data_IF_955710731336
#
_entry.id   IF_955710731336
#
_cell.length_a   1.000
_cell.length_b   1.000
_cell.length_c   1.000
_cell.angle_alpha   90.00
_cell.angle_beta   90.00
_cell.angle_gamma   90.00
#
_symmetry.space_group_name_H-M   'P 1'
#
loop_
_entity.id
_entity.type
_entity.pdbx_description
1 polymer ?
#
# COMPACT_ATOMS: atom_id res chain seq x y z
N UNK A 1 -18.82 -18.95 -5.91
CA UNK A 1 -19.04 -16.89 -6.44
C UNK A 1 -20.20 -16.52 -6.05
N UNK A 2 -19.66 -16.12 -4.45
CA UNK A 2 -20.88 -15.31 -3.78
C UNK A 2 -21.17 -13.83 -4.38
N UNK A 3 -22.03 -12.88 -4.29
CA UNK A 3 -21.95 -11.86 -4.55
C UNK A 3 -21.62 -10.86 -3.00
N UNK A 4 -20.96 -10.02 -3.59
CA UNK A 4 -20.70 -8.49 -2.27
C UNK A 4 -22.33 -8.46 -2.26
N UNK A 5 -23.27 -8.47 -1.47
CA UNK A 5 -24.40 -7.35 -0.94
C UNK A 5 -23.69 -5.98 -0.02
N UNK A 6 -23.39 -4.61 -1.05
CA UNK A 6 -23.69 -3.85 -0.36
C UNK A 6 -25.11 -3.38 -0.20
N UNK A 7 -25.34 -3.35 1.29
CA UNK A 7 -26.35 -2.93 2.15
C UNK A 7 -26.34 -1.53 1.83
N UNK A 8 -27.28 -0.86 1.05
CA UNK A 8 -27.40 0.76 1.44
C UNK A 8 -28.77 0.83 2.06
N UNK A 9 -28.27 2.12 3.30
CA UNK A 9 -29.51 2.57 3.93
C UNK A 9 -29.78 3.77 3.19
N UNK A 10 -31.20 4.15 2.94
CA UNK A 10 -31.43 5.55 2.61
C UNK A 10 -32.71 5.47 4.05
N UNK A 11 -32.15 6.56 4.90
CA UNK A 11 -32.87 7.08 5.85
C UNK A 11 -33.94 8.34 4.78
N UNK A 12 -34.76 7.83 4.89
CA UNK A 12 -35.74 9.38 4.36
C UNK A 12 -36.83 9.49 6.01
N UNK A 13 -36.59 11.10 6.13
CA UNK A 13 -37.90 11.61 7.33
C UNK A 13 -38.34 12.47 5.98
N UNK A 14 -39.73 12.23 6.15
CA UNK A 14 -40.96 13.19 5.73
C UNK A 14 -41.41 14.08 6.81
N UNK A 15 -41.18 15.42 6.62
CA UNK A 15 -42.32 16.30 7.90
C UNK A 15 -43.36 17.21 6.60
N UNK A 16 -44.42 16.91 6.96
CA UNK A 16 -45.17 17.93 6.41
C UNK A 16 -46.31 19.29 6.96
N UNK A 17 -45.65 20.34 6.75
CA UNK A 17 -46.34 21.26 7.74
C UNK A 17 -46.93 22.21 6.35
N UNK A 18 -48.39 22.55 6.35
CA UNK A 18 -49.43 23.72 5.76
C UNK A 18 -49.23 24.88 6.24
N UNK A 19 -48.92 25.76 5.33
CA UNK A 19 -49.56 27.12 6.27
C UNK A 19 -49.02 27.86 4.65
N UNK A 20 -50.18 28.83 4.10
CA UNK A 20 -49.89 29.66 2.49
C UNK A 20 -49.91 30.78 3.28
N UNK A 21 -48.73 31.29 2.30
CA UNK A 21 -48.59 32.51 2.21
C UNK A 21 -47.33 32.82 1.29
N UNK A 22 -48.03 33.94 0.08
CA UNK A 22 -47.00 34.38 -0.85
C UNK A 22 -45.49 34.81 -0.67
N UNK A 23 -44.70 34.14 -0.92
CA UNK A 23 -43.10 34.60 -0.70
C UNK A 23 -42.70 33.56 -2.41
N UNK A 24 -41.57 34.48 -2.36
CA UNK A 24 -40.44 33.86 -3.38
C UNK A 24 -40.28 32.16 -3.43
N UNK A 25 -40.15 31.83 -4.41
CA UNK A 25 -39.91 30.56 -4.74
C UNK A 25 -37.90 30.36 -3.75
N UNK A 26 -37.82 29.59 -2.84
CA UNK A 26 -35.94 29.64 -2.53
C UNK A 26 -36.01 28.39 -3.81
N UNK A 27 -34.98 28.44 -4.57
CA UNK A 27 -34.23 27.05 -4.82
C UNK A 27 -33.86 26.41 -3.56
N UNK A 28 -34.29 24.59 -3.75
CA UNK A 28 -34.57 23.90 -2.88
C UNK A 28 -32.64 23.98 -2.84
N UNK A 29 -32.14 24.30 -1.96
CA UNK A 29 -30.85 24.03 -1.23
C UNK A 29 -30.20 22.26 -0.92
N UNK A 30 -30.06 21.73 -2.31
CA UNK A 30 -29.71 20.23 -2.20
C UNK A 30 -28.49 20.11 -0.93
N UNK A 31 -29.10 19.45 -0.12
CA UNK A 31 -28.31 19.42 0.83
C UNK A 31 -27.25 18.09 0.71
N UNK A 32 -25.79 18.14 0.06
CA UNK A 32 -25.14 17.37 0.08
C UNK A 32 -24.77 16.82 1.13
N UNK A 33 -26.04 15.50 0.88
CA UNK A 33 -25.42 14.31 2.11
C UNK A 33 -23.82 13.64 2.09
N UNK A 34 -23.18 14.10 3.15
CA UNK A 34 -21.98 13.84 3.38
C UNK A 34 -22.47 12.13 3.16
N UNK A 35 -21.55 11.51 2.16
CA UNK A 35 -21.79 9.73 2.55
C UNK A 35 -20.22 9.51 3.06
N UNK A 36 -20.65 9.42 4.16
CA UNK A 36 -19.52 8.89 5.59
C UNK A 36 -19.12 7.55 4.82
N UNK A 37 -18.51 6.74 3.89
CA UNK A 37 -17.61 5.68 3.69
C UNK A 37 -17.04 5.09 4.83
N UNK A 38 -17.69 4.76 5.47
CA UNK A 38 -16.98 3.83 6.95
C UNK A 38 -16.36 2.94 6.43
N UNK A 39 -15.12 2.77 7.33
CA UNK A 39 -13.87 2.06 6.30
C UNK A 39 -14.30 0.58 7.34
N UNK A 40 -13.81 -0.78 6.51
CA UNK A 40 -14.57 -1.64 7.30
C UNK A 40 -12.97 -2.04 7.99
N UNK A 41 -13.47 -2.18 9.38
CA UNK A 41 -12.33 -2.45 10.63
C UNK A 41 -11.95 -4.12 10.52
N UNK A 42 -12.50 -5.04 9.78
CA UNK A 42 -11.64 -6.64 9.67
C UNK A 42 -10.50 -5.63 8.76
N UNK A 43 -9.59 -7.03 9.00
CA UNK A 43 -8.37 -6.64 8.70
C UNK A 43 -8.11 -7.28 6.75
N UNK A 44 -7.47 -6.70 6.84
CA UNK A 44 -6.74 -6.60 4.70
C UNK A 44 -6.21 -7.96 4.98
N UNK A 45 -7.29 -8.83 3.82
CA UNK A 45 -6.43 -10.09 3.42
C UNK A 45 -5.32 -9.79 2.49
N UNK A 46 -4.45 -10.56 2.58
CA UNK A 46 -2.92 -10.04 2.40
C UNK A 46 -2.59 -11.80 1.27
N UNK A 47 -2.26 -11.87 0.17
CA UNK A 47 -2.02 -12.71 -0.67
C UNK A 47 -0.45 -12.75 -0.76
N UNK A 48 0.44 -13.87 0.19
CA UNK A 48 1.75 -14.05 0.07
C UNK A 48 2.14 -15.24 -0.82
N UNK A 49 3.07 -15.30 -1.20
CA UNK A 49 3.78 -16.20 -2.31
C UNK A 49 5.56 -15.59 -1.88
N UNK A 50 6.19 -16.98 -1.04
CA UNK A 50 7.64 -16.78 -0.60
C UNK A 50 8.14 -17.65 -2.48
N UNK A 51 8.92 -17.00 -2.89
CA UNK A 51 9.97 -16.97 -4.10
C UNK A 51 10.60 -17.97 -3.62
N UNK A 52 10.98 -18.21 -2.25
CA UNK A 52 12.45 -18.95 -2.08
C UNK A 52 11.98 -20.10 -1.75
N UNK A 53 11.05 -20.32 -1.18
CA UNK A 53 10.32 -21.79 -0.73
C UNK A 53 8.92 -22.05 -1.47
N UNK A 54 8.91 -21.69 -2.51
CA UNK A 54 7.49 -21.48 -3.44
C UNK A 54 6.16 -21.91 -2.27
N UNK A 55 5.89 -21.41 -1.34
CA UNK A 55 4.42 -21.69 -0.68
C UNK A 55 3.90 -20.36 -1.04
N UNK A 56 2.73 -20.80 -0.60
CA UNK A 56 1.23 -19.69 -0.72
C UNK A 56 1.08 -19.44 0.95
N UNK A 57 0.79 -18.57 1.34
CA UNK A 57 0.09 -17.92 2.44
C UNK A 57 -1.20 -16.83 2.17
N UNK A 58 -2.00 -16.90 3.15
CA UNK A 58 -3.14 -16.15 3.16
C UNK A 58 -2.96 -15.32 4.46
N UNK A 59 -3.07 -14.22 4.97
CA UNK A 59 -2.97 -13.79 5.61
C UNK A 59 -3.81 -12.52 6.36
N UNK A 60 -4.30 -11.74 7.57
CA UNK A 60 -5.08 -10.86 7.67
C UNK A 60 -4.43 -9.69 8.45
N UNK A 61 -3.93 -8.69 7.83
CA UNK A 61 -2.92 -7.54 8.41
C UNK A 61 -4.43 -6.49 8.99
N UNK A 62 -4.15 -5.96 10.04
CA UNK A 62 -4.98 -4.31 10.10
C UNK A 62 -4.17 -3.55 9.21
N UNK A 63 -5.14 -2.24 9.08
CA UNK A 63 -4.53 -1.83 8.20
C UNK A 63 -3.45 -0.44 8.97
N UNK A 64 -3.24 -1.05 10.17
CA UNK A 64 -2.52 -0.01 10.98
C UNK A 64 -1.20 -0.57 11.28
N UNK A 65 -1.13 -1.64 10.57
CA UNK A 65 0.08 -2.79 10.51
C UNK A 65 -0.13 -3.87 12.19
N UNK A 66 -1.04 -4.12 12.69
CA UNK A 66 -1.39 -4.85 13.88
C UNK A 66 -2.21 -6.59 13.13
N UNK A 67 -1.76 -7.40 14.13
CA UNK A 67 -2.41 -8.96 13.39
C UNK A 67 -2.70 -9.01 15.02
N UNK A 68 -3.24 -10.20 15.00
CA UNK A 68 -3.91 -11.39 16.03
C UNK A 68 -2.38 -11.78 16.46
N UNK A 69 -1.91 -12.50 17.32
CA UNK A 69 -0.78 -13.67 18.14
C UNK A 69 -1.07 -14.49 17.35
N UNK A 70 -1.41 -15.17 16.59
CA UNK A 70 -1.48 -16.40 15.72
C UNK A 70 -1.12 -15.93 14.50
N UNK A 71 -1.38 -14.67 13.85
CA UNK A 71 -1.21 -14.23 12.52
C UNK A 71 0.60 -13.49 12.64
N UNK A 72 0.52 -13.02 13.82
CA UNK A 72 1.86 -12.34 13.79
C UNK A 72 2.85 -13.50 13.89
N UNK A 73 2.85 -14.81 14.72
CA UNK A 73 3.77 -15.65 14.46
C UNK A 73 4.32 -16.50 13.55
N UNK A 74 2.68 -16.86 12.26
CA UNK A 74 2.38 -16.73 10.98
C UNK A 74 3.72 -16.25 10.26
N UNK A 75 3.48 -14.71 10.32
CA UNK A 75 3.72 -13.87 9.29
C UNK A 75 5.55 -14.09 9.83
N UNK A 76 5.66 -13.72 11.13
CA UNK A 76 7.22 -13.50 11.64
C UNK A 76 7.79 -15.17 11.44
N UNK A 77 7.16 -15.87 11.42
CA UNK A 77 7.86 -17.52 10.83
C UNK A 77 8.19 -17.32 9.07
N UNK A 78 7.28 -16.92 8.31
CA UNK A 78 7.19 -16.70 7.09
C UNK A 78 7.99 -15.82 6.48
N UNK A 79 8.60 -14.65 6.87
CA UNK A 79 9.15 -13.95 7.26
C UNK A 79 10.76 -13.79 7.30
N UNK A 80 11.62 -15.06 8.15
CA UNK A 80 12.39 -15.33 8.59
C UNK A 80 14.08 -15.03 7.55
N UNK A 81 14.95 -15.10 8.23
CA UNK A 81 16.49 -15.41 7.39
C UNK A 81 16.36 -16.16 7.31
N UNK A 82 16.31 -16.32 5.57
CA UNK A 82 16.40 -17.95 4.96
C UNK A 82 17.68 -18.72 5.23
N UNK A 83 18.81 -17.71 5.47
CA UNK A 83 20.31 -18.27 5.42
C UNK A 83 20.66 -18.49 7.61
N UNK A 84 19.81 -18.22 7.99
CA UNK A 84 20.39 -18.53 9.41
C UNK A 84 18.85 -19.10 9.97
N UNK A 85 17.62 -18.98 9.61
CA UNK A 85 16.63 -19.39 10.35
C UNK A 85 16.14 -18.61 10.91
N UNK A 86 16.74 -17.28 11.52
CA UNK A 86 16.31 -16.15 12.81
C UNK A 86 15.51 -15.79 12.48
N UNK A 87 14.41 -15.67 13.11
CA UNK A 87 13.27 -14.71 13.31
C UNK A 87 13.05 -13.43 13.92
N UNK A 88 12.42 -12.53 13.38
CA UNK A 88 11.94 -11.53 14.40
C UNK A 88 10.96 -10.48 13.56
N UNK A 89 10.09 -10.24 14.56
CA UNK A 89 9.17 -9.30 14.32
C UNK A 89 8.69 -8.44 13.17
N UNK A 90 8.45 -8.09 12.33
CA UNK A 90 8.20 -7.31 11.30
C UNK A 90 7.75 -6.00 11.70
N UNK A 91 8.34 -4.55 11.32
CA UNK A 91 7.86 -3.43 11.81
C UNK A 91 6.28 -3.57 11.61
N UNK A 92 5.83 -3.01 12.16
CA UNK A 92 3.94 -2.33 12.38
C UNK A 92 3.96 -1.70 11.13
N UNK A 93 4.92 -0.74 10.94
CA UNK A 93 4.44 0.39 9.48
C UNK A 93 4.91 -0.22 8.68
N UNK A 94 6.03 -1.07 8.36
CA UNK A 94 5.75 -1.56 7.05
C UNK A 94 5.21 -3.14 6.68
N UNK A 95 4.04 -3.32 7.81
CA UNK A 95 3.01 -4.15 7.82
C UNK A 95 1.60 -3.14 7.27
N UNK A 96 1.46 -2.18 8.06
CA UNK A 96 0.95 -1.29 7.67
C UNK A 96 0.66 -0.57 5.68
N UNK A 97 2.19 -0.18 5.29
CA UNK A 97 2.06 -0.09 3.99
C UNK A 97 2.41 -1.60 2.90
N UNK A 98 2.34 -3.07 3.50
CA UNK A 98 1.97 -4.04 2.85
C UNK A 98 0.55 -4.30 2.57
N UNK A 99 -0.24 -4.16 3.91
CA UNK A 99 -1.88 -4.53 4.35
C UNK A 99 -2.08 -2.87 2.62
N UNK A 100 -1.95 -1.74 2.83
CA UNK A 100 -2.46 -0.71 1.93
C UNK A 100 -2.15 -1.45 0.30
N UNK A 101 -0.80 -1.99 0.28
CA UNK A 101 -1.10 -2.53 -1.36
C UNK A 101 -1.71 -3.51 -1.89
N UNK A 102 -1.55 -4.93 -0.79
CA UNK A 102 -3.27 -5.62 -1.06
C UNK A 102 -4.13 -4.74 -1.11
N UNK A 103 -4.83 -4.10 -0.50
CA UNK A 103 -6.09 -3.20 -0.54
C UNK A 103 -6.38 -2.62 -1.70
N UNK A 104 -5.47 -1.84 -2.32
CA UNK A 104 -4.93 -1.11 -3.90
C UNK A 104 -5.26 -1.95 -4.95
N UNK A 105 -4.32 -2.94 -4.71
CA UNK A 105 -3.98 -3.89 -5.75
C UNK A 105 -5.26 -5.39 -5.98
N UNK A 106 -6.13 -4.86 -5.28
CA UNK A 106 -7.11 -6.56 -4.86
C UNK A 106 -6.85 -7.31 -5.71
N UNK A 107 -7.07 -8.89 -4.94
CA UNK A 107 -7.07 -9.63 -5.47
C UNK A 107 -5.60 -10.01 -5.84
N UNK A 108 -4.41 -9.33 -5.66
CA UNK A 108 -3.45 -9.83 -6.30
C UNK A 108 -2.54 -10.37 -5.27
N UNK A 109 -1.64 -10.91 -6.18
CA UNK A 109 -0.42 -12.11 -4.46
C UNK A 109 0.54 -10.94 -4.78
N UNK A 110 1.58 -10.71 -3.46
CA UNK A 110 2.81 -10.25 -2.81
C UNK A 110 3.55 -11.35 -3.38
N UNK A 111 4.24 -11.19 -4.30
CA UNK A 111 5.41 -12.10 -4.33
C UNK A 111 6.83 -11.79 -3.92
N UNK A 112 6.88 -12.46 -2.18
CA UNK A 112 8.39 -11.47 -1.70
C UNK A 112 9.56 -12.49 -1.77
N UNK A 113 11.07 -11.85 -2.64
CA UNK A 113 11.98 -12.16 -2.35
C UNK A 113 12.74 -12.31 -0.65
N UNK A 114 13.34 -10.98 -0.17
CA UNK A 114 13.22 -11.20 1.19
C UNK A 114 12.92 -10.20 1.99
N UNK A 115 12.80 -10.54 3.40
CA UNK A 115 12.37 -9.77 4.53
C UNK A 115 13.52 -9.66 5.40
N UNK A 116 13.36 -10.72 6.31
CA UNK A 116 14.43 -10.51 7.62
C UNK A 116 15.28 -10.48 7.05
N UNK A 117 16.88 -9.98 7.33
CA UNK A 117 18.24 -10.63 6.96
C UNK A 117 19.25 -10.03 7.90
N UNK A 118 19.92 -11.45 8.44
CA UNK A 118 21.21 -11.13 9.19
C UNK A 118 22.13 -12.15 9.35
N UNK A 119 22.40 -12.40 8.26
CA UNK A 119 23.00 -13.48 7.51
C UNK A 119 24.35 -12.65 7.14
N UNK A 120 25.89 -13.21 7.10
CA UNK A 120 26.66 -12.78 6.74
C UNK A 120 27.02 -11.93 5.57
N UNK A 121 27.91 -10.92 5.63
CA UNK A 121 27.53 -9.56 4.21
C UNK A 121 26.52 -8.81 4.57
N UNK A 122 25.91 -8.95 5.46
CA UNK A 122 24.48 -7.69 5.36
C UNK A 122 24.98 -6.58 5.61
N UNK A 123 24.76 -5.45 5.35
CA UNK A 123 25.09 -4.37 5.60
C UNK A 123 24.53 -4.24 7.17
N UNK A 124 25.64 -3.39 7.65
CA UNK A 124 25.29 -3.05 8.97
C UNK A 124 24.11 -2.11 9.57
N UNK A 125 23.64 -1.52 8.60
CA UNK A 125 22.70 -0.27 8.47
C UNK A 125 21.53 -0.71 7.54
N UNK A 126 22.05 -2.35 7.10
CA UNK A 126 20.38 -2.18 6.03
C UNK A 126 18.78 -2.53 7.26
N UNK A 127 18.01 -1.70 6.47
CA UNK A 127 16.83 -2.39 7.19
C UNK A 127 15.99 -3.62 7.30
N UNK A 128 16.58 -4.55 6.21
CA UNK A 128 16.29 -5.85 6.17
C UNK A 128 17.15 -6.48 7.63
N UNK A 129 17.91 -5.64 8.60
CA UNK A 129 18.32 -6.19 9.53
C UNK A 129 17.25 -5.74 11.35
N UNK A 130 16.77 -5.22 10.97
CA UNK A 130 15.64 -4.46 11.72
C UNK A 130 14.13 -5.34 11.35
N UNK A 131 14.22 -5.45 10.26
CA UNK A 131 12.92 -6.66 10.35
C UNK A 131 11.88 -5.42 9.36
N UNK A 132 12.50 -3.96 8.75
CA UNK A 132 11.84 -2.79 8.31
C UNK A 132 11.54 -2.71 6.56
N UNK A 133 11.95 -4.14 6.34
CA UNK A 133 12.41 -3.56 4.83
C UNK A 133 11.40 -4.79 4.33
N UNK A 134 11.03 -5.15 2.92
CA UNK A 134 10.71 -5.53 2.56
C UNK A 134 10.95 -5.95 0.35
N UNK A 135 11.76 -6.78 0.04
CA UNK A 135 11.52 -6.86 -1.09
C UNK A 135 10.74 -7.79 -2.33
N UNK A 136 10.05 -7.06 -2.90
CA UNK A 136 8.84 -7.94 -3.34
C UNK A 136 8.32 -7.33 -5.09
N UNK A 137 7.14 -7.81 -5.10
CA UNK A 137 6.81 -7.60 -6.83
C UNK A 137 5.25 -8.04 -6.25
N UNK A 138 4.24 -7.54 -7.01
CA UNK A 138 2.91 -7.75 -7.61
C UNK A 138 3.03 -8.56 -8.51
N UNK A 139 2.01 -9.57 -8.72
CA UNK A 139 1.80 -9.99 -9.78
C UNK A 139 1.42 -9.95 -10.64
N UNK A 140 1.37 -9.52 -11.88
CA UNK A 140 0.51 -8.58 -12.96
C UNK A 140 0.39 -7.28 -12.65
N UNK A 141 1.44 -6.90 -11.98
CA UNK A 141 1.24 -5.36 -11.99
C UNK A 141 2.91 -4.61 -12.06
N UNK A 142 2.86 -3.76 -13.10
CA UNK A 142 4.07 -2.96 -13.57
C UNK A 142 5.24 -2.85 -12.03
N UNK A 143 5.80 -3.35 -12.01
CA UNK A 143 7.18 -2.45 -10.84
C UNK A 143 7.19 -0.82 -10.52
N UNK A 144 7.22 -0.45 -11.57
CA UNK A 144 6.90 1.11 -11.65
C UNK A 144 5.66 1.77 -11.05
N UNK A 145 4.40 0.71 -11.47
CA UNK A 145 3.38 1.26 -10.79
C UNK A 145 3.24 1.25 -9.26
N UNK A 146 4.20 0.32 -8.56
CA UNK A 146 3.98 -0.50 -7.19
C UNK A 146 4.99 1.11 -6.52
N UNK A 147 6.14 1.29 -7.15
CA UNK A 147 6.99 2.02 -7.07
C UNK A 147 6.86 3.63 -6.97
N UNK A 148 5.86 4.02 -7.86
CA UNK A 148 5.64 5.16 -7.42
C UNK A 148 4.20 5.85 -7.03
N UNK A 149 3.10 4.91 -6.47
CA UNK A 149 2.02 4.54 -5.64
C UNK A 149 2.67 4.51 -4.34
N UNK A 150 4.06 3.75 -3.70
CA UNK A 150 4.19 3.82 -2.79
C UNK A 150 5.26 5.55 -2.17
N UNK A 151 6.39 6.10 -3.21
CA UNK A 151 7.21 7.36 -3.13
C UNK A 151 5.89 8.52 -2.89
N UNK A 152 4.99 8.49 -4.02
CA UNK A 152 3.41 9.68 -3.58
C UNK A 152 2.98 9.14 -2.11
N UNK A 153 2.44 8.37 -2.14
CA UNK A 153 1.53 8.36 -0.68
C UNK A 153 2.27 8.46 0.56
N UNK A 154 3.72 7.92 0.78
CA UNK A 154 4.16 7.55 2.01
C UNK A 154 5.57 8.46 2.19
N UNK A 155 5.74 9.15 2.88
CA UNK A 155 7.07 9.65 3.66
C UNK A 155 7.97 9.13 4.93
N UNK A 156 8.61 9.19 5.22
CA UNK A 156 9.89 8.57 6.44
C UNK A 156 9.78 7.18 5.19
N UNK A 157 10.70 7.16 4.25
CA UNK A 157 10.25 5.57 3.26
C UNK A 157 11.40 5.17 2.55
N UNK A 158 12.61 4.64 2.27
CA UNK A 158 13.19 3.99 1.29
C UNK A 158 12.59 3.14 0.00
N UNK A 159 12.31 3.83 -1.12
CA UNK A 159 12.09 2.50 -1.83
C UNK A 159 13.00 2.54 -3.13
N UNK A 160 13.18 1.08 -3.35
CA UNK A 160 14.19 0.64 -4.41
C UNK A 160 13.73 0.31 -5.28
N UNK A 161 13.72 0.46 -6.63
CA UNK A 161 13.88 -0.11 -7.83
C UNK A 161 14.97 -0.64 -8.27
N UNK A 162 14.61 -2.20 -8.72
CA UNK A 162 15.52 -3.08 -9.12
C UNK A 162 14.88 -3.91 -10.54
N UNK A 163 14.95 -2.90 -11.56
CA UNK A 163 14.24 -3.50 -12.87
C UNK A 163 14.93 -4.72 -13.32
N UNK A 164 15.73 -5.33 -13.28
CA UNK A 164 17.10 -6.20 -13.60
C UNK A 164 16.37 -7.55 -12.43
N UNK A 165 16.45 -7.22 -11.36
CA UNK A 165 16.05 -8.69 -10.26
C UNK A 165 14.87 -8.34 -10.46
N UNK A 166 14.02 -7.67 -11.06
CA UNK A 166 12.34 -7.95 -11.34
C UNK A 166 12.14 -7.46 -9.97
N UNK A 167 11.81 -6.53 -8.65
CA UNK A 167 11.09 -6.21 -7.60
C UNK A 167 11.36 -4.85 -7.06
N UNK A 168 11.01 -4.48 -6.47
CA UNK A 168 10.74 -3.14 -5.64
C UNK A 168 11.11 -3.66 -4.35
N UNK A 169 12.59 -2.47 -3.74
CA UNK A 169 12.59 -2.62 -2.14
C UNK A 169 11.68 -1.45 -1.38
N UNK A 170 10.91 -1.86 -0.35
CA UNK A 170 10.44 -0.77 0.33
C UNK A 170 10.59 -1.08 1.80
N UNK A 171 11.08 -0.07 2.47
CA UNK A 171 11.38 -0.10 4.47
C UNK A 171 10.49 0.99 4.62
N UNK A 172 10.36 1.05 5.79
CA UNK A 172 10.09 2.07 7.10
C UNK A 172 11.12 2.90 7.72
N UNK A 173 11.55 4.31 7.76
CA UNK A 173 12.60 5.24 8.45
C UNK A 173 11.75 5.99 9.24
N UNK A 174 11.64 5.70 10.39
CA UNK A 174 11.10 6.40 11.44
C UNK A 174 11.63 7.80 11.40
N UNK A 175 11.96 8.69 11.72
CA UNK A 175 11.96 9.98 12.06
C UNK A 175 13.26 10.25 11.31
N UNK A 176 13.51 9.68 9.99
CA UNK A 176 14.39 9.52 8.95
C UNK A 176 14.32 10.35 7.96
N UNK A 177 15.26 10.76 6.52
CA UNK A 177 14.88 11.23 5.50
C UNK A 177 14.42 10.42 4.16
N UNK A 178 13.90 10.67 3.52
CA UNK A 178 13.28 9.58 2.57
C UNK A 178 14.20 9.57 1.58
N UNK A 179 14.59 8.02 0.95
CA UNK A 179 15.50 7.65 0.11
C UNK A 179 14.92 6.84 -0.87
N UNK A 180 15.04 7.66 -2.22
CA UNK A 180 14.99 6.70 -3.32
C UNK A 180 16.42 6.36 -4.27
N UNK A 181 16.06 4.69 -5.24
CA UNK A 181 17.33 4.70 -5.84
C UNK A 181 16.59 3.93 -7.02
N UNK A 182 17.55 3.81 -7.86
CA UNK A 182 17.57 2.81 -8.77
C UNK A 182 18.85 1.77 -8.80
N UNK A 183 18.33 0.32 -8.90
CA UNK A 183 19.81 -0.46 -8.82
C UNK A 183 20.00 -0.65 -10.40
N UNK A 184 21.15 -0.49 -11.13
CA UNK A 184 21.72 -0.92 -12.17
C UNK A 184 22.84 -1.01 -11.95
N UNK A 185 23.49 -2.12 -12.52
CA UNK A 185 24.48 -2.74 -13.40
C UNK A 185 25.75 -3.12 -11.58
N UNK A 186 24.72 -3.51 -10.74
CA UNK A 186 25.38 -2.92 -9.67
C UNK A 186 25.69 -1.62 -7.94
N UNK A 187 25.20 -0.53 -8.69
CA UNK A 187 24.77 0.41 -8.35
C UNK A 187 23.66 0.94 -7.80
N UNK A 188 23.55 1.44 -6.91
CA UNK A 188 22.68 2.03 -6.19
C UNK A 188 22.34 3.67 -7.26
N UNK A 189 21.97 4.23 -7.97
CA UNK A 189 21.77 5.53 -8.24
C UNK A 189 20.35 6.14 -7.54
N UNK A 190 20.57 7.15 -6.41
CA UNK A 190 20.16 8.01 -5.59
C UNK A 190 19.27 9.08 -5.92
N UNK A 191 18.49 8.91 -5.38
CA UNK A 191 17.36 10.26 -5.94
C UNK A 191 16.79 10.63 -7.60
N UNK A 192 16.51 9.13 -8.30
CA UNK A 192 16.48 9.54 -9.49
C UNK A 192 15.34 9.85 -10.25
N UNK A 193 14.63 10.44 -11.12
CA UNK A 193 14.03 11.10 -12.02
C UNK A 193 12.66 10.73 -11.83
N UNK A 194 12.40 9.93 -11.51
CA UNK A 194 10.97 8.83 -11.19
C UNK A 194 11.03 9.15 -10.11
N UNK A 195 11.57 9.44 -9.14
CA UNK A 195 11.13 10.04 -7.67
C UNK A 195 9.97 11.20 -7.60
N UNK A 196 10.83 12.59 -8.74
CA UNK A 196 10.28 13.64 -8.47
C UNK A 196 9.01 13.62 -9.46
N UNK A 197 9.18 12.85 -10.62
CA UNK A 197 7.64 13.02 -11.24
C UNK A 197 6.56 12.10 -10.59
N UNK A 198 6.88 11.48 -9.66
CA UNK A 198 5.84 10.64 -8.66
C UNK A 198 5.06 11.67 -7.88
N UNK A 199 5.85 12.22 -7.13
CA UNK A 199 5.94 13.10 -6.39
C UNK A 199 4.81 14.34 -6.77
N UNK A 200 5.62 14.79 -7.76
CA UNK A 200 5.10 16.32 -8.94
C UNK A 200 5.09 15.36 -10.04
N UNK A 201 3.91 15.26 -10.42
CA UNK A 201 3.37 14.48 -12.00
C UNK A 201 3.13 16.24 -12.63
N UNK A 202 3.20 16.48 -14.05
CA UNK A 202 3.21 16.98 -14.38
C UNK A 202 1.89 17.42 -14.80
N UNK A 203 1.13 18.73 -14.81
CA UNK A 203 -0.54 18.74 -15.00
C UNK A 203 -0.66 18.38 -16.38
N UNK A 204 -1.63 17.84 -16.11
CA UNK A 204 -2.17 17.37 -17.86
C UNK A 204 -2.42 18.32 -18.78
N UNK A 205 -1.87 18.07 -19.93
CA UNK A 205 -2.06 19.47 -20.78
C UNK A 205 -3.61 19.52 -21.17
N UNK A 206 -3.97 20.76 -21.13
CA UNK A 206 -5.66 21.13 -21.53
C UNK A 206 -5.79 20.33 -23.18
N UNK A 207 -7.14 19.66 -22.84
CA UNK A 207 -7.26 19.02 -23.86
C UNK A 207 -7.84 19.98 -25.24
N UNK A 208 -7.00 19.57 -25.80
CA UNK A 208 -6.97 20.55 -26.91
C UNK A 208 -8.08 19.91 -28.26
N UNK A 209 -9.14 20.65 -27.99
CA UNK A 209 -10.47 20.44 -28.78
C UNK A 209 -10.18 20.52 -29.70
N UNK A 210 -10.45 19.88 -30.88
CA UNK A 210 -10.59 20.38 -32.45
C UNK A 210 -11.01 21.72 -32.47
N UNK A 211 -10.91 22.79 -32.89
CA UNK A 211 -11.62 23.48 -33.65
C UNK A 211 -12.62 23.30 -34.52
N UNK A 212 -13.83 23.56 -34.28
CA UNK A 212 -15.40 23.51 -35.12
C UNK A 212 -14.66 24.54 -36.05
#
# INVERSE_FOLDING_TARGET
>A
MLPVVIKLKVATTAAFSLAAATSPIPLPAESLSMVVVERSTEPVEVKLYDENLHVHAVVGINRDGTMDEQTQKQVTHLFRCRQTGREHPIARRTLAMLADLAEKYDDKTVEFVSVYRVQHGESATSPHRDARAIDFRIRGVPLRDIRDYLWAKYTEVGIGWYPSEQFIHMDSRPSMHDTSWTFLSGVNHYNPYWAELARNPPKPKPDHKPGV
#
